data_IF_230613795815
#
_entry.id   IF_230613795815
#
_cell.length_a   1.000
_cell.length_b   1.000
_cell.length_c   1.000
_cell.angle_alpha   90.00
_cell.angle_beta   90.00
_cell.angle_gamma   90.00
#
_symmetry.space_group_name_H-M   'P 1'
#
loop_
_entity.id
_entity.type
_entity.pdbx_description
1 polymer ?
#
# COMPACT_ATOMS: atom_id res chain seq x y z
N UNK A 1 46.25 -21.36 -23.37
CA UNK A 1 45.21 -20.35 -24.31
C UNK A 1 43.74 -21.05 -24.39
N UNK A 2 43.44 -22.27 -24.61
CA UNK A 2 41.76 -22.70 -24.93
C UNK A 2 41.22 -22.55 -23.30
N UNK A 3 41.43 -22.60 -22.30
CA UNK A 3 41.57 -22.21 -20.85
C UNK A 3 41.04 -20.20 -20.45
N UNK A 4 41.88 -19.89 -21.11
CA UNK A 4 41.73 -18.21 -21.05
C UNK A 4 40.49 -17.89 -21.43
N UNK A 5 40.13 -18.26 -22.48
CA UNK A 5 39.07 -17.65 -23.60
C UNK A 5 37.77 -18.29 -22.98
N UNK A 6 37.78 -19.61 -22.28
CA UNK A 6 36.48 -20.12 -22.22
C UNK A 6 36.47 -18.87 -20.53
N UNK A 7 37.17 -19.14 -19.34
CA UNK A 7 37.41 -17.77 -18.44
C UNK A 7 36.56 -16.55 -19.10
N UNK A 8 36.90 -15.34 -19.97
CA UNK A 8 36.81 -14.74 -20.66
C UNK A 8 35.43 -14.15 -20.83
N UNK A 9 35.06 -15.52 -21.59
CA UNK A 9 33.59 -15.70 -22.93
C UNK A 9 32.65 -16.04 -21.56
N UNK A 10 32.62 -16.55 -20.17
CA UNK A 10 32.06 -17.01 -19.49
C UNK A 10 31.68 -15.60 -18.65
N UNK A 11 33.12 -14.70 -18.23
CA UNK A 11 33.02 -13.56 -17.41
C UNK A 11 31.84 -12.17 -18.51
N UNK A 12 32.25 -12.36 -19.27
CA UNK A 12 31.31 -11.34 -20.40
C UNK A 12 30.21 -11.77 -19.89
N UNK A 13 29.32 -13.12 -20.53
CA UNK A 13 28.42 -13.14 -20.65
C UNK A 13 27.46 -13.17 -19.05
N UNK A 14 28.22 -13.47 -17.97
CA UNK A 14 27.53 -13.09 -16.60
C UNK A 14 27.41 -11.31 -17.00
N UNK A 15 28.55 -10.60 -16.71
CA UNK A 15 28.20 -8.92 -16.91
C UNK A 15 27.33 -8.89 -17.70
N UNK A 16 27.00 -9.36 -18.76
CA UNK A 16 25.85 -9.14 -19.69
C UNK A 16 24.20 -9.17 -19.55
N UNK A 17 24.23 -10.68 -18.98
CA UNK A 17 23.26 -11.34 -17.76
C UNK A 17 22.77 -9.73 -16.80
N UNK A 18 23.63 -9.31 -15.79
CA UNK A 18 23.63 -8.52 -14.86
C UNK A 18 23.35 -7.44 -15.09
N UNK A 19 23.69 -6.87 -16.63
CA UNK A 19 23.17 -5.52 -17.07
C UNK A 19 22.13 -5.42 -17.44
N UNK A 20 21.90 -6.77 -18.23
CA UNK A 20 20.14 -6.96 -18.35
C UNK A 20 19.16 -7.22 -17.57
N UNK A 21 19.47 -7.68 -16.35
CA UNK A 21 19.04 -7.79 -14.98
C UNK A 21 18.29 -6.29 -14.58
N UNK A 22 19.61 -5.67 -14.45
CA UNK A 22 19.21 -3.90 -13.72
C UNK A 22 18.11 -2.95 -14.87
N UNK A 23 18.32 -3.56 -15.99
CA UNK A 23 17.22 -2.78 -16.86
C UNK A 23 15.92 -2.44 -16.52
N UNK A 24 15.30 -3.93 -16.06
CA UNK A 24 14.09 -4.04 -15.93
C UNK A 24 13.01 -3.45 -14.78
N UNK A 25 13.90 -2.72 -13.93
CA UNK A 25 13.29 -2.25 -12.20
C UNK A 25 12.95 -0.55 -13.05
N UNK A 26 13.80 -0.10 -13.81
CA UNK A 26 13.74 1.33 -13.86
C UNK A 26 13.19 1.69 -14.93
N UNK A 27 12.38 0.59 -15.91
CA UNK A 27 11.80 1.02 -17.12
C UNK A 27 10.38 1.85 -16.63
N UNK A 28 9.95 3.02 -17.41
CA UNK A 28 8.75 3.32 -17.19
C UNK A 28 7.56 2.89 -17.56
N UNK A 29 6.90 2.91 -17.31
CA UNK A 29 5.27 2.03 -17.36
C UNK A 29 4.48 2.39 -18.59
N UNK A 30 4.27 1.74 -19.45
CA UNK A 30 3.62 2.89 -20.70
C UNK A 30 2.75 3.28 -20.30
N UNK A 31 1.78 2.79 -19.82
CA UNK A 31 0.65 3.65 -18.88
C UNK A 31 1.19 4.52 -17.52
N UNK A 32 0.89 5.83 -17.76
CA UNK A 32 1.76 6.44 -16.45
C UNK A 32 0.45 7.20 -15.72
N UNK A 33 -0.68 6.90 -15.64
CA UNK A 33 -1.44 7.62 -15.06
C UNK A 33 -3.03 6.66 -15.05
N UNK A 34 -4.06 6.75 -13.87
CA UNK A 34 -5.11 6.45 -13.99
C UNK A 34 -5.71 6.59 -13.21
N UNK A 35 -7.22 6.63 -13.11
CA UNK A 35 -8.31 7.13 -12.38
C UNK A 35 -9.14 5.23 -11.98
N UNK A 36 -9.01 5.28 -10.41
CA UNK A 36 -9.68 3.92 -9.89
C UNK A 36 -10.81 4.04 -9.14
N UNK A 37 -12.13 4.45 -9.62
CA UNK A 37 -13.45 4.37 -8.28
C UNK A 37 -13.66 3.46 -8.26
N UNK A 38 -13.76 3.78 -6.38
CA UNK A 38 -14.29 2.86 -5.72
C UNK A 38 -15.31 2.85 -4.62
N UNK A 39 -15.92 2.03 -4.23
CA UNK A 39 -17.41 1.94 -3.43
C UNK A 39 -17.12 1.38 -1.99
N UNK A 40 -17.46 1.63 -0.88
CA UNK A 40 -17.24 1.19 -0.06
C UNK A 40 -18.41 1.52 1.11
N UNK A 41 -19.29 -0.01 1.27
CA UNK A 41 -20.72 0.68 2.32
C UNK A 41 -20.40 -0.57 3.30
N UNK A 42 -20.49 -0.02 4.25
CA UNK A 42 -20.86 -0.47 5.84
C UNK A 42 -21.97 -0.31 6.51
N UNK A 43 -22.04 -1.55 7.65
CA UNK A 43 -23.23 -1.19 8.55
C UNK A 43 -22.37 -1.02 10.24
N UNK A 44 -23.12 0.09 10.97
CA UNK A 44 -22.33 0.05 12.00
C UNK A 44 -23.79 0.71 13.27
N UNK A 45 -23.64 -0.07 14.20
CA UNK A 45 -24.66 0.39 15.36
C UNK A 45 -26.41 0.54 14.29
N UNK A 46 -26.41 0.00 13.83
CA UNK A 46 -27.76 -0.11 12.87
C UNK A 46 -27.97 0.94 11.69
N UNK A 47 -26.98 1.90 11.38
CA UNK A 47 -26.91 2.50 10.49
C UNK A 47 -26.06 2.49 9.25
N UNK A 48 -26.15 2.59 8.02
CA UNK A 48 -25.78 2.32 6.73
C UNK A 48 -24.90 3.76 6.37
N UNK A 49 -23.19 3.44 6.38
CA UNK A 49 -22.54 4.55 5.38
C UNK A 49 -22.20 3.98 3.95
N UNK A 50 -21.47 5.04 3.54
CA UNK A 50 -21.46 4.88 2.43
C UNK A 50 -20.02 5.64 1.91
N UNK A 51 -19.27 5.38 1.86
CA UNK A 51 -17.53 6.13 1.10
C UNK A 51 -17.39 5.78 -0.52
N UNK A 52 -17.74 6.66 -1.32
CA UNK A 52 -17.33 6.59 -2.79
C UNK A 52 -16.31 7.86 -3.00
N UNK A 53 -15.43 7.64 -3.75
CA UNK A 53 -14.42 8.07 -4.46
C UNK A 53 -13.91 7.90 -5.84
N UNK A 54 -12.62 8.75 -6.04
CA UNK A 54 -11.40 7.70 -7.27
C UNK A 54 -10.14 8.27 -6.89
N UNK A 55 -8.97 6.88 -7.08
CA UNK A 55 -8.44 6.87 -6.41
C UNK A 55 -7.02 7.53 -7.86
N UNK A 56 -6.71 8.74 -8.06
CA UNK A 56 -6.09 9.24 -8.66
C UNK A 56 -4.58 8.65 -8.90
N UNK A 57 -4.09 7.76 -9.26
CA UNK A 57 -2.31 7.27 -9.91
C UNK A 57 -1.70 8.08 -10.61
N UNK A 58 -0.77 8.25 -10.63
CA UNK A 58 0.23 8.38 -11.31
C UNK A 58 1.51 7.96 -11.43
N UNK A 59 2.57 7.71 -12.76
CA UNK A 59 4.13 7.26 -12.54
C UNK A 59 4.64 8.56 -11.83
N UNK A 60 5.99 8.31 -10.84
CA UNK A 60 6.29 9.83 -10.48
C UNK A 60 7.48 9.39 -10.97
N UNK A 61 8.17 8.72 -11.60
CA UNK A 61 9.93 8.42 -12.01
C UNK A 61 10.45 7.38 -11.52
N UNK A 62 11.74 7.20 -11.04
CA UNK A 62 12.88 5.98 -10.41
C UNK A 62 13.45 6.78 -9.19
N UNK A 63 13.15 6.68 -8.23
CA UNK A 63 14.00 6.52 -7.22
C UNK A 63 15.22 6.20 -6.96
N UNK A 64 16.19 6.85 -7.24
CA UNK A 64 18.04 6.04 -7.35
C UNK A 64 18.50 5.77 -5.81
N UNK A 65 17.86 6.48 -4.68
CA UNK A 65 18.25 6.40 -3.59
C UNK A 65 17.81 5.57 -2.95
N UNK A 66 16.96 4.45 -3.31
CA UNK A 66 16.78 3.31 -2.37
C UNK A 66 17.82 2.08 -2.94
N UNK A 67 18.95 2.16 -3.21
CA UNK A 67 20.00 1.42 -3.67
C UNK A 67 20.16 0.37 -4.55
N UNK A 68 18.75 0.17 -4.78
CA UNK A 68 18.38 -0.80 -6.27
C UNK A 68 17.21 0.68 -7.08
N UNK A 69 17.54 0.84 -8.07
CA UNK A 69 16.49 2.44 -8.77
C UNK A 69 14.95 1.74 -8.74
N UNK A 70 13.87 1.77 -7.97
CA UNK A 70 12.83 1.31 -7.72
C UNK A 70 12.09 2.78 -8.44
N UNK A 71 10.70 2.00 -9.42
CA UNK A 71 9.85 3.00 -9.55
C UNK A 71 8.64 3.56 -8.40
N UNK A 72 8.44 5.05 -8.40
CA UNK A 72 7.65 5.43 -7.10
C UNK A 72 6.26 5.86 -7.94
N UNK A 73 5.51 6.33 -7.31
CA UNK A 73 3.75 6.16 -7.63
C UNK A 73 3.14 7.28 -6.80
N UNK A 74 2.34 8.27 -6.99
CA UNK A 74 1.81 9.11 -6.27
C UNK A 74 0.67 8.59 -6.37
N UNK A 75 -0.41 8.43 -5.29
CA UNK A 75 -1.80 8.45 -5.73
C UNK A 75 -2.37 9.55 -3.91
N UNK A 76 -3.72 10.09 -4.94
CA UNK A 76 -4.41 10.79 -3.97
C UNK A 76 -5.85 10.72 -3.89
N UNK A 77 -7.08 10.43 -3.36
CA UNK A 77 -8.18 11.03 -3.61
C UNK A 77 -8.59 12.16 -4.40
N UNK A 78 -9.48 11.97 -5.36
CA UNK A 78 -10.02 13.17 -6.53
C UNK A 78 -10.69 13.96 -5.47
N UNK A 79 -11.76 13.26 -4.64
CA UNK A 79 -12.54 14.52 -3.53
C UNK A 79 -12.44 14.45 -2.44
N UNK A 80 -10.93 14.25 -1.59
CA UNK A 80 -10.42 13.99 -0.93
C UNK A 80 -11.30 13.27 0.30
N UNK A 81 -12.14 12.45 0.19
CA UNK A 81 -13.08 12.17 0.83
C UNK A 81 -12.51 11.30 2.29
N UNK A 82 -12.96 11.58 3.43
CA UNK A 82 -12.70 10.87 4.48
C UNK A 82 -12.88 9.48 4.41
N UNK A 83 -11.82 8.88 4.48
CA UNK A 83 -11.41 7.28 4.61
C UNK A 83 -11.79 6.53 6.09
N UNK A 84 -11.78 7.44 6.65
CA UNK A 84 -11.85 6.96 8.30
C UNK A 84 -13.40 6.28 8.63
N UNK A 85 -13.45 4.90 9.06
CA UNK A 85 -14.58 4.12 8.98
C UNK A 85 -14.82 4.48 10.91
N UNK A 86 -14.06 4.41 11.37
CA UNK A 86 -14.91 4.45 13.35
C UNK A 86 -13.09 5.53 13.32
N UNK A 87 -14.01 6.07 14.50
CA UNK A 87 -12.99 6.60 15.36
C UNK A 87 -12.91 6.29 16.73
N UNK A 88 -12.23 5.80 17.64
CA UNK A 88 -12.77 5.64 18.86
C UNK A 88 -11.89 6.59 20.12
N UNK A 89 -12.52 6.57 20.66
CA UNK A 89 -11.97 7.66 22.29
C UNK A 89 -10.67 7.19 22.56
N UNK A 90 -10.18 8.17 23.51
CA UNK A 90 -9.23 8.34 24.38
C UNK A 90 -8.90 7.52 25.69
N UNK A 91 -7.70 7.11 25.94
CA UNK A 91 -7.15 6.70 26.76
C UNK A 91 -7.47 5.05 27.17
N UNK A 92 -7.55 4.09 26.78
CA UNK A 92 -7.41 2.93 27.09
C UNK A 92 -5.94 2.31 26.81
N UNK A 93 -5.82 0.83 27.07
CA UNK A 93 -4.43 0.11 26.89
C UNK A 93 -4.59 -0.13 25.07
N UNK A 94 -3.36 0.03 24.81
CA UNK A 94 -3.02 -0.29 23.13
C UNK A 94 -3.28 -1.94 23.48
N UNK A 95 -4.05 -1.56 22.10
CA UNK A 95 -4.36 -3.34 21.14
C UNK A 95 -2.94 -3.99 20.47
N UNK A 96 -2.12 -2.78 20.31
CA UNK A 96 -0.95 -3.55 19.61
C UNK A 96 -0.32 -3.45 20.26
N UNK A 97 0.76 -2.45 21.22
CA UNK A 97 1.43 -3.08 22.07
C UNK A 97 1.26 -3.12 23.35
N UNK A 98 1.90 -3.74 24.13
CA UNK A 98 1.56 -3.90 25.88
C UNK A 98 2.46 -2.72 26.76
N UNK A 99 1.61 -2.40 27.88
CA UNK A 99 2.12 -1.37 28.54
C UNK A 99 2.46 0.05 27.84
N UNK A 100 1.44 0.07 26.58
CA UNK A 100 1.39 1.35 26.23
C UNK A 100 -0.22 2.50 26.23
N UNK A 101 -0.33 3.24 26.18
CA UNK A 101 -1.59 4.11 26.17
C UNK A 101 -1.84 4.49 25.15
N UNK A 102 -3.14 3.70 24.61
CA UNK A 102 -3.89 4.77 23.06
C UNK A 102 -4.39 5.72 23.45
N UNK A 103 -3.71 6.74 23.20
CA UNK A 103 -4.48 8.33 23.16
C UNK A 103 -5.57 8.60 21.95
N UNK A 104 -5.85 7.70 20.58
CA UNK A 104 -6.47 7.68 19.57
C UNK A 104 -6.04 6.56 18.98
N UNK A 105 -7.34 6.10 18.35
CA UNK A 105 -7.44 5.11 17.79
C UNK A 105 -8.45 5.22 16.21
N UNK A 106 -8.16 4.71 15.80
CA UNK A 106 -8.76 4.59 14.15
C UNK A 106 -8.69 3.73 13.34
N UNK A 107 -10.07 3.08 12.57
CA UNK A 107 -10.12 2.26 11.46
C UNK A 107 -10.10 3.09 10.05
N UNK A 108 -9.58 2.95 9.18
CA UNK A 108 -9.23 3.61 8.29
C UNK A 108 -9.21 2.58 6.76
N UNK A 109 -9.63 3.61 5.69
CA UNK A 109 -9.30 2.53 4.37
C UNK A 109 -7.76 3.09 3.72
N UNK A 110 -7.00 2.16 4.12
CA UNK A 110 -5.75 1.75 3.11
C UNK A 110 -6.24 1.80 1.69
N UNK A 111 -6.04 2.65 1.05
CA UNK A 111 -6.40 2.67 -0.92
C UNK A 111 -5.16 1.93 -1.56
N UNK A 112 -4.24 1.10 -1.15
CA UNK A 112 -2.89 0.97 -1.48
C UNK A 112 -2.28 1.80 -2.02
N UNK A 113 -1.15 1.05 -2.90
CA UNK A 113 -0.15 2.14 -3.68
C UNK A 113 -0.59 1.92 -5.08
N UNK A 114 0.58 3.22 -5.82
CA UNK A 114 0.14 3.69 -7.23
C UNK A 114 0.55 2.24 -7.90
N UNK A 115 1.51 1.96 -7.78
CA UNK A 115 2.40 0.87 -8.64
C UNK A 115 1.47 -0.35 -8.82
N UNK A 116 0.33 -0.62 -7.74
CA UNK A 116 -0.78 -1.92 -7.76
C UNK A 116 -1.59 -1.44 -9.13
N UNK A 117 -2.22 -0.53 -8.56
CA UNK A 117 -3.27 -0.04 -9.83
C UNK A 117 -2.72 0.35 -11.32
N UNK A 118 -1.28 0.88 -11.23
CA UNK A 118 -0.38 0.94 -12.58
C UNK A 118 -0.02 -0.38 -13.18
N UNK A 119 -0.72 -1.65 -12.28
CA UNK A 119 -0.28 -2.87 -13.31
C UNK A 119 1.10 -2.98 -12.66
N UNK A 120 1.88 -2.75 -11.79
CA UNK A 120 3.76 -2.91 -11.12
C UNK A 120 3.53 -4.03 -10.33
N UNK A 121 3.97 -5.12 -11.13
CA UNK A 121 4.27 -6.75 -10.72
C UNK A 121 4.51 -6.37 -8.84
N UNK A 122 5.58 -5.62 -8.87
CA UNK A 122 6.57 -5.31 -7.50
C UNK A 122 5.52 -5.07 -6.53
N UNK A 123 4.08 -4.36 -6.93
CA UNK A 123 3.21 -4.04 -6.08
C UNK A 123 2.16 -4.63 -6.31
N UNK A 124 1.91 -6.31 -6.85
CA UNK A 124 0.42 -6.52 -6.56
C UNK A 124 -0.13 -7.00 -5.48
N UNK A 125 0.50 -7.23 -4.44
CA UNK A 125 0.46 -7.42 -3.18
C UNK A 125 -0.08 -6.09 -2.05
N UNK A 126 0.30 -4.91 -2.76
CA UNK A 126 -0.19 -3.65 -2.11
C UNK A 126 -1.50 -3.24 -2.40
N UNK A 127 -2.40 -3.76 -2.77
CA UNK A 127 -3.73 -2.98 -3.03
C UNK A 127 -4.53 -2.68 -1.66
N UNK A 128 -5.86 -2.46 -2.21
CA UNK A 128 -6.40 -1.42 -0.84
C UNK A 128 -6.92 -2.38 -0.15
N UNK A 129 -6.97 -2.22 0.88
CA UNK A 129 -6.97 -3.02 3.00
C UNK A 129 -7.56 -2.10 3.72
N UNK A 130 -8.04 -2.42 5.07
CA UNK A 130 -8.40 -2.00 5.85
C UNK A 130 -7.15 -1.84 7.32
N UNK A 131 -7.06 -0.64 7.38
CA UNK A 131 -6.11 -0.27 8.77
C UNK A 131 -6.46 0.33 9.96
N UNK A 132 -6.19 -0.24 11.02
CA UNK A 132 -6.04 -0.09 11.72
C UNK A 132 -5.17 0.67 13.01
N UNK A 133 -5.30 1.65 13.03
CA UNK A 133 -4.51 2.52 13.20
C UNK A 133 -4.39 3.30 15.05
N UNK A 134 -3.27 3.42 15.88
CA UNK A 134 -3.06 3.58 17.53
C UNK A 134 -1.92 4.75 17.51
N UNK A 135 -2.78 5.89 18.10
CA UNK A 135 -1.48 7.05 18.42
C UNK A 135 -1.28 6.87 19.78
N UNK A 136 0.09 6.13 19.76
CA UNK A 136 0.12 5.54 21.38
C UNK A 136 1.44 6.66 21.95
N UNK A 137 1.09 6.55 23.20
CA UNK A 137 2.17 7.20 24.48
C UNK A 137 2.78 6.04 25.53
N UNK A 138 3.79 6.69 25.71
CA UNK A 138 4.47 5.05 26.32
C UNK A 138 4.50 5.81 28.04
N UNK A 139 4.76 4.74 28.85
CA UNK A 139 4.83 6.12 30.28
C UNK A 139 5.59 6.79 30.49
N UNK A 140 6.77 7.17 29.73
CA UNK A 140 7.70 8.18 29.33
C UNK A 140 7.59 9.53 28.51
N UNK A 141 6.12 8.95 28.19
CA UNK A 141 5.49 9.98 27.40
C UNK A 141 6.14 10.77 26.21
N UNK A 142 6.70 9.55 25.70
CA UNK A 142 7.20 9.15 23.78
C UNK A 142 5.96 9.12 23.13
N UNK A 143 5.59 9.88 22.32
CA UNK A 143 4.37 9.67 21.35
C UNK A 143 5.11 8.79 19.68
N UNK A 144 4.07 7.66 19.69
CA UNK A 144 3.85 6.81 18.30
C UNK A 144 3.17 6.12 17.74
N UNK A 145 2.95 6.16 16.67
CA UNK A 145 1.96 5.40 15.65
C UNK A 145 2.29 4.50 15.37
N UNK A 146 0.97 3.19 15.62
CA UNK A 146 1.39 2.14 15.07
C UNK A 146 -0.19 1.73 14.27
N UNK A 147 0.08 0.67 13.41
CA UNK A 147 -0.49 0.25 12.13
C UNK A 147 -0.44 -0.75 12.33
N UNK A 148 -1.75 -1.39 11.48
CA UNK A 148 -1.95 -3.33 11.63
C UNK A 148 -3.44 -3.06 10.55
N UNK A 149 -3.01 -4.25 9.41
CA UNK A 149 -4.21 -4.01 8.94
C UNK A 149 -4.87 -5.01 9.20
N UNK A 150 -6.48 -4.74 8.72
CA UNK A 150 -7.02 -5.64 8.93
C UNK A 150 -8.13 -6.59 8.23
N UNK A 151 -8.81 -7.60 7.67
CA UNK A 151 -9.20 -8.21 6.90
C UNK A 151 -10.30 -7.78 7.17
N UNK A 152 -11.64 -7.91 6.67
CA UNK A 152 -13.40 -7.65 6.71
C UNK A 152 -13.93 -8.75 7.85
N UNK A 153 -13.74 -9.82 8.04
CA UNK A 153 -13.67 -11.08 8.91
C UNK A 153 -13.30 -10.67 10.75
N UNK A 154 -12.22 -9.52 10.21
CA UNK A 154 -11.37 -9.10 11.78
C UNK A 154 -11.81 -8.05 12.04
N UNK A 155 -12.64 -6.68 11.28
CA UNK A 155 -13.42 -5.86 11.29
C UNK A 155 -14.52 -5.69 11.77
N UNK A 156 -15.54 -7.36 11.30
CA UNK A 156 -16.50 -7.55 12.05
C UNK A 156 -17.07 -8.23 13.45
N UNK A 157 -15.52 -8.73 13.62
CA UNK A 157 -15.56 -9.30 15.22
C UNK A 157 -14.61 -8.78 16.19
N UNK A 158 -14.32 -7.64 15.47
CA UNK A 158 -13.52 -7.02 16.85
C UNK A 158 -13.95 -5.53 16.82
N UNK A 159 -14.39 -5.24 15.95
CA UNK A 159 -15.36 -3.82 15.90
C UNK A 159 -17.10 -3.92 15.84
N UNK A 160 -17.27 -4.96 15.45
CA UNK A 160 -18.74 -4.86 15.07
C UNK A 160 -19.37 -3.81 13.78
N UNK A 161 -18.41 -3.88 13.21
CA UNK A 161 -18.63 -2.99 11.93
C UNK A 161 -18.72 -4.49 10.55
N UNK A 162 -20.20 -4.36 10.01
CA UNK A 162 -20.39 -5.33 9.08
C UNK A 162 -19.88 -4.97 7.38
N UNK A 163 -19.37 -4.73 6.76
CA UNK A 163 -18.50 -4.91 5.30
C UNK A 163 -19.36 -5.42 4.48
N UNK A 164 -20.54 -4.24 3.72
CA UNK A 164 -21.50 -4.96 2.67
C UNK A 164 -20.96 -5.26 1.46
N UNK A 165 -20.09 -4.00 1.12
CA UNK A 165 -19.93 -3.14 -0.24
C UNK A 165 -18.15 -3.25 0.25
N UNK A 166 -17.23 -3.97 -0.91
CA UNK A 166 -15.55 -3.42 -0.78
C UNK A 166 -15.18 -3.55 -2.09
N UNK A 167 -15.17 -2.53 -3.20
CA UNK A 167 -15.43 -2.88 -4.20
C UNK A 167 -14.58 -1.36 -5.14
N UNK A 168 -13.31 -2.09 -5.31
CA UNK A 168 -12.32 -1.17 -6.43
C UNK A 168 -12.06 -1.79 -7.52
N UNK A 169 -11.73 -0.39 -8.77
CA UNK A 169 -11.47 -0.83 -9.98
C UNK A 169 -10.29 -1.73 -9.54
N UNK A 170 -9.67 -2.68 -10.84
CA UNK A 170 -9.00 -3.70 -10.85
C UNK A 170 -7.74 -2.73 -11.54
N UNK A 171 -6.43 -3.13 -10.87
CA UNK A 171 -5.22 -2.87 -11.73
C UNK A 171 -5.05 -3.15 -12.96
N UNK A 172 -5.03 -2.07 -13.90
CA UNK A 172 -4.76 -1.91 -15.29
C UNK A 172 -3.78 -2.76 -15.57
N UNK A 173 -3.95 -3.95 -16.97
CA UNK A 173 -2.69 -4.30 -17.52
C UNK A 173 -1.91 -3.46 -18.17
N UNK A 174 -0.67 -3.18 -17.66
CA UNK A 174 0.05 -2.26 -18.16
C UNK A 174 1.59 -3.19 -18.81
N UNK A 175 2.44 -2.66 -19.38
CA UNK A 175 3.92 -2.86 -20.36
C UNK A 175 4.74 -1.88 -19.49
N UNK A 176 6.02 -2.56 -19.18
CA UNK A 176 7.10 -1.79 -18.66
C UNK A 176 8.53 -1.76 -19.29
N UNK A 177 8.89 -0.73 -20.41
CA UNK A 177 9.99 -0.92 -21.43
C UNK A 177 11.33 -0.48 -21.13
#
# INVERSE_FOLDING_TARGET
MKNIVKIVAVTIITVLMLLACSGCYSSPPKIQSGEFPFVIEYEYEGKTYIIEDTVVCSYGGVNPDAGIPTRWYACKLKNNSDVRILTFEKNTESFLVEGMINEASYITLDYGYGGYYLGDRLYKDSGPCFSYVEMQVSPTGVKSTKYTSLTKKEIEKLFDIKIIRFEFSPPIENTFE
#
